data_IF_255709258810
#
_entry.id   IF_255709258810
#
_cell.length_a   1.000
_cell.length_b   1.000
_cell.length_c   1.000
_cell.angle_alpha   90.00
_cell.angle_beta   90.00
_cell.angle_gamma   90.00
#
_symmetry.space_group_name_H-M   'P 1'
#
loop_
_entity.id
_entity.type
_entity.pdbx_description
1 polymer ?
#
# COMPACT_ATOMS: atom_id res chain seq x y z
N UNK A 1 21.28 4.21 -78.15
CA UNK A 1 20.04 4.74 -77.08
C UNK A 1 19.59 3.36 -76.74
N UNK A 2 19.65 2.93 -75.66
CA UNK A 2 18.11 1.97 -74.89
C UNK A 2 18.41 1.95 -73.15
N UNK A 3 17.03 2.59 -73.08
CA UNK A 3 16.97 2.92 -71.86
C UNK A 3 16.71 2.05 -70.88
N UNK A 4 17.46 1.42 -70.15
CA UNK A 4 16.92 0.06 -68.89
C UNK A 4 16.00 0.55 -67.98
N UNK A 5 14.74 0.12 -68.11
CA UNK A 5 14.27 0.16 -67.12
C UNK A 5 14.37 -0.64 -65.84
N UNK A 6 14.57 -0.15 -65.02
CA UNK A 6 14.64 -0.74 -63.59
C UNK A 6 13.40 -0.70 -63.15
N UNK A 7 12.83 -2.00 -63.32
CA UNK A 7 12.07 -2.35 -62.60
C UNK A 7 11.79 -2.54 -61.03
N UNK A 8 11.99 -2.00 -60.38
CA UNK A 8 11.39 -1.55 -59.31
C UNK A 8 10.20 -2.93 -58.33
N UNK A 9 10.72 -4.40 -57.88
CA UNK A 9 9.57 -5.48 -57.06
C UNK A 9 8.93 -4.39 -56.04
N UNK A 10 7.97 -4.01 -56.13
CA UNK A 10 7.36 -3.50 -55.09
C UNK A 10 6.96 -5.20 -54.17
N UNK A 11 7.36 -5.41 -53.74
CA UNK A 11 7.57 -6.68 -51.85
C UNK A 11 6.45 -5.92 -51.53
N UNK A 12 4.57 -6.78 -51.76
CA UNK A 12 3.86 -6.80 -50.33
C UNK A 12 3.80 -7.70 -49.36
N UNK A 13 3.48 -7.28 -48.40
CA UNK A 13 3.26 -8.16 -46.97
C UNK A 13 2.94 -9.21 -47.35
N UNK A 14 2.97 -10.42 -46.72
CA UNK A 14 2.94 -11.72 -46.78
C UNK A 14 1.28 -11.69 -46.01
N UNK A 15 0.66 -12.76 -45.93
CA UNK A 15 -0.68 -12.73 -44.89
C UNK A 15 -0.11 -13.35 -44.09
N UNK A 16 1.42 -14.38 -43.74
CA UNK A 16 1.72 -14.59 -42.78
C UNK A 16 2.22 -13.86 -41.56
N UNK A 17 2.91 -12.67 -42.23
CA UNK A 17 3.47 -11.83 -41.83
C UNK A 17 3.02 -10.38 -40.93
N UNK A 18 1.12 -10.33 -41.24
CA UNK A 18 0.63 -9.75 -40.59
C UNK A 18 -0.18 -10.44 -39.92
N UNK A 19 -0.19 -11.60 -39.51
CA UNK A 19 -0.51 -12.60 -38.66
C UNK A 19 0.14 -12.69 -37.18
N UNK A 20 1.58 -12.72 -37.69
CA UNK A 20 2.94 -12.51 -36.93
C UNK A 20 3.18 -11.05 -36.09
N UNK A 21 2.74 -10.19 -37.15
CA UNK A 21 2.35 -8.83 -36.15
C UNK A 21 1.72 -8.59 -35.43
N UNK A 22 0.52 -8.98 -35.56
CA UNK A 22 -1.32 -9.16 -34.73
C UNK A 22 -0.97 -9.65 -33.66
N UNK A 23 -0.38 -10.84 -33.83
CA UNK A 23 0.23 -11.88 -32.68
C UNK A 23 1.21 -11.50 -31.95
N UNK A 24 2.15 -10.79 -32.02
CA UNK A 24 3.27 -9.77 -31.51
C UNK A 24 2.18 -9.07 -30.34
N UNK A 25 1.29 -7.66 -31.27
CA UNK A 25 0.70 -6.59 -31.03
C UNK A 25 0.05 -7.16 -29.80
N UNK A 26 -0.90 -8.03 -30.00
CA UNK A 26 -1.96 -8.91 -28.86
C UNK A 26 -0.87 -8.79 -27.91
N UNK A 27 -0.04 -9.69 -27.90
CA UNK A 27 0.98 -10.34 -26.51
C UNK A 27 1.63 -9.05 -26.01
N UNK A 28 1.70 -8.17 -26.42
CA UNK A 28 2.00 -6.90 -25.98
C UNK A 28 1.15 -6.00 -25.38
N UNK A 29 0.14 -6.31 -26.24
CA UNK A 29 -1.36 -5.38 -25.32
C UNK A 29 -1.72 -6.15 -24.11
N UNK A 30 -2.17 -7.12 -24.32
CA UNK A 30 -2.21 -7.83 -23.51
C UNK A 30 -1.50 -7.79 -21.87
N UNK A 31 0.10 -7.66 -22.08
CA UNK A 31 0.84 -7.72 -21.17
C UNK A 31 0.54 -6.38 -20.97
N UNK A 32 0.70 -5.04 -21.42
CA UNK A 32 1.10 -3.52 -21.17
C UNK A 32 -0.78 -3.53 -20.04
N UNK A 33 -2.17 -4.19 -20.28
CA UNK A 33 -3.49 -4.19 -19.51
C UNK A 33 -2.60 -4.75 -18.24
N UNK A 34 -2.35 -6.11 -18.21
CA UNK A 34 -2.19 -7.03 -16.95
C UNK A 34 -0.90 -6.04 -16.41
N UNK A 35 0.33 -5.42 -16.16
CA UNK A 35 1.23 -4.66 -15.82
C UNK A 35 -0.02 -2.95 -15.19
N UNK A 36 -0.58 -2.71 -16.12
CA UNK A 36 -1.33 -1.84 -15.71
C UNK A 36 -2.51 -1.83 -14.41
N UNK A 37 -3.15 -2.95 -14.86
CA UNK A 37 -3.57 -3.75 -12.87
C UNK A 37 -3.23 -3.66 -11.91
N UNK A 38 -2.17 -4.78 -12.27
CA UNK A 38 -0.66 -4.79 -11.42
C UNK A 38 -0.47 -3.60 -10.54
N UNK A 39 -0.29 -2.35 -11.17
CA UNK A 39 0.32 -1.08 -10.85
C UNK A 39 -1.18 -0.14 -9.83
N UNK A 40 -2.24 -0.65 -10.49
CA UNK A 40 -3.21 0.29 -9.40
C UNK A 40 -3.49 -0.70 -8.71
N UNK A 41 -3.24 -1.89 -8.30
CA UNK A 41 -3.54 -3.03 -6.98
C UNK A 41 -2.50 -1.92 -6.12
N UNK A 42 -1.31 -1.78 -6.77
CA UNK A 42 -0.12 -1.58 -5.34
C UNK A 42 -0.56 0.02 -5.53
N UNK A 43 -1.29 1.01 -5.93
CA UNK A 43 -1.66 2.33 -6.00
C UNK A 43 -2.40 1.85 -4.55
N UNK A 44 -3.81 1.58 -4.76
CA UNK A 44 -4.62 0.57 -3.62
C UNK A 44 -4.01 0.63 -2.20
N UNK A 45 -3.05 -0.56 -2.27
CA UNK A 45 -2.06 -0.95 -1.26
C UNK A 45 -1.59 0.31 -0.16
N UNK A 46 -0.84 0.85 -1.21
CA UNK A 46 0.13 1.84 -0.69
C UNK A 46 -0.71 2.77 -0.22
N UNK A 47 -1.78 2.93 -0.59
CA UNK A 47 -3.09 4.36 0.09
C UNK A 47 -3.45 3.82 1.36
N UNK A 48 -3.80 2.83 1.42
CA UNK A 48 -3.97 2.03 2.84
C UNK A 48 -3.01 1.65 4.08
N UNK A 49 -2.02 1.79 3.69
CA UNK A 49 -0.80 1.89 3.96
C UNK A 49 -0.72 3.32 4.90
N UNK A 50 -0.40 4.23 4.65
CA UNK A 50 -0.86 5.53 4.50
C UNK A 50 -1.69 6.01 5.30
N UNK A 51 -2.78 5.83 5.59
CA UNK A 51 -4.09 5.58 5.68
C UNK A 51 -3.61 5.17 7.29
N UNK A 52 -3.58 3.61 7.58
CA UNK A 52 -3.15 3.08 8.73
C UNK A 52 -2.28 3.88 9.36
N UNK A 53 -0.99 4.30 9.00
CA UNK A 53 0.11 5.30 9.70
C UNK A 53 -0.78 6.42 10.07
N UNK A 54 -1.47 7.11 9.58
CA UNK A 54 -2.49 8.61 10.16
C UNK A 54 -3.07 7.70 11.16
N UNK A 55 -3.92 6.70 11.37
CA UNK A 55 -4.99 6.09 12.16
C UNK A 55 -3.90 5.86 13.37
N UNK A 56 -2.65 5.34 13.30
CA UNK A 56 -1.40 4.80 14.22
C UNK A 56 -1.40 6.20 14.56
N UNK A 57 -1.16 7.11 14.52
CA UNK A 57 -0.47 8.14 14.54
C UNK A 57 -1.66 9.17 15.36
N UNK A 58 -2.93 8.82 15.23
CA UNK A 58 -4.02 9.68 15.81
C UNK A 58 -3.81 8.94 16.96
N UNK A 59 -3.79 7.80 17.36
CA UNK A 59 -3.82 7.17 18.12
C UNK A 59 -2.91 7.15 19.19
N UNK A 60 -2.01 6.93 18.89
CA UNK A 60 -0.83 7.43 19.62
C UNK A 60 -1.07 8.57 20.24
N UNK A 61 -1.10 9.77 19.72
CA UNK A 61 -1.38 11.07 20.17
C UNK A 61 -2.32 11.73 20.91
N UNK A 62 -3.56 10.29 20.91
CA UNK A 62 -4.53 10.16 21.72
C UNK A 62 -4.33 9.86 23.06
N UNK A 63 -3.49 8.66 23.32
CA UNK A 63 -2.61 8.28 24.18
C UNK A 63 -2.00 8.87 24.91
N UNK A 64 -1.10 9.95 24.39
CA UNK A 64 -0.16 11.06 24.43
C UNK A 64 -1.02 11.77 25.45
N UNK A 65 -2.03 12.29 25.29
CA UNK A 65 -2.89 13.30 25.90
C UNK A 65 -4.03 12.93 26.71
N UNK A 66 -3.95 11.78 26.91
CA UNK A 66 -5.26 10.68 27.69
C UNK A 66 -4.84 11.09 29.37
N UNK A 67 -5.59 11.53 30.19
CA UNK A 67 -5.35 11.47 31.41
C UNK A 67 -6.78 11.05 32.36
N UNK A 68 -6.50 10.17 33.50
CA UNK A 68 -5.25 9.86 33.97
C UNK A 68 -4.02 9.38 32.99
N UNK A 69 -2.94 9.55 33.34
CA UNK A 69 -1.70 8.48 32.50
C UNK A 69 -1.88 7.05 32.27
N UNK A 70 -2.04 6.73 30.73
CA UNK A 70 -2.52 4.96 30.50
C UNK A 70 -1.18 4.11 31.06
N UNK A 71 -2.24 3.44 31.48
CA UNK A 71 -1.81 1.89 32.07
C UNK A 71 -0.89 1.20 31.34
N UNK A 72 0.39 0.17 31.73
CA UNK A 72 0.37 -0.90 31.23
C UNK A 72 -1.10 -1.72 30.88
N UNK A 73 -0.07 -2.42 29.64
CA UNK A 73 -0.80 -3.91 29.53
C UNK A 73 -1.38 -3.46 27.86
N UNK A 74 -2.61 -4.03 26.97
CA UNK A 74 -3.01 -3.97 25.46
C UNK A 74 -4.28 -3.32 25.43
N UNK A 75 -4.30 -2.70 24.79
CA UNK A 75 -5.27 -1.85 24.66
C UNK A 75 -6.10 -2.33 23.39
N UNK A 76 -7.14 -2.12 22.93
CA UNK A 76 -7.82 -2.53 21.59
C UNK A 76 -8.76 -1.53 21.27
N UNK A 77 -8.87 -1.22 19.99
CA UNK A 77 -10.24 -0.34 19.58
C UNK A 77 -10.67 0.22 18.00
N UNK A 78 -11.76 -0.03 17.49
CA UNK A 78 -12.01 0.85 16.20
C UNK A 78 -11.07 1.63 16.15
N UNK A 79 -11.21 2.56 14.90
CA UNK A 79 -11.05 3.71 14.29
C UNK A 79 -12.03 3.94 13.01
N UNK A 80 -12.76 5.07 12.28
CA UNK A 80 -13.26 5.41 10.71
C UNK A 80 -12.14 6.72 10.55
N UNK A 81 -11.65 6.31 9.01
CA UNK A 81 -10.79 7.18 8.52
C UNK A 81 -10.78 7.24 7.38
N UNK A 82 -11.22 8.17 6.49
CA UNK A 82 -11.34 7.96 5.06
C UNK A 82 -12.70 6.79 4.64
N UNK A 83 -13.75 7.19 5.21
CA UNK A 83 -14.54 6.05 5.48
C UNK A 83 -14.74 4.58 5.13
N UNK A 84 -12.83 4.05 5.59
CA UNK A 84 -12.72 2.67 6.14
C UNK A 84 -12.91 2.66 7.40
N UNK A 85 -12.84 1.65 8.04
CA UNK A 85 -13.32 1.21 9.64
C UNK A 85 -11.69 0.41 9.58
N UNK A 86 -11.25 0.66 10.28
CA UNK A 86 -9.58 0.09 11.32
C UNK A 86 -9.91 -0.48 12.59
N UNK A 87 -9.62 -1.49 12.51
CA UNK A 87 -9.15 -1.56 14.04
C UNK A 87 -7.58 -1.29 14.58
N UNK A 88 -7.33 -1.23 15.88
CA UNK A 88 -5.88 -1.13 16.18
C UNK A 88 -5.55 -1.79 17.49
N UNK A 89 -4.24 -2.05 17.89
CA UNK A 89 -3.99 -2.27 19.02
C UNK A 89 -2.63 -1.84 19.44
N UNK A 90 -2.66 -1.03 21.10
CA UNK A 90 -2.01 -0.57 21.59
C UNK A 90 -1.09 -1.39 22.58
N UNK A 91 0.03 -1.75 22.39
CA UNK A 91 0.72 -2.62 23.24
C UNK A 91 1.66 -1.88 24.33
N UNK A 92 1.66 -1.55 25.73
CA UNK A 92 2.13 -0.16 26.35
C UNK A 92 3.01 -1.45 27.55
N UNK A 93 4.45 -0.77 27.33
CA UNK A 93 5.39 -1.32 28.30
C UNK A 93 5.80 -0.65 28.94
N UNK A 94 6.19 -1.08 30.37
CA UNK A 94 7.30 0.08 31.23
C UNK A 94 8.84 0.30 30.56
N UNK A 95 9.39 0.82 30.64
CA UNK A 95 10.66 1.81 30.86
C UNK A 95 11.47 1.54 31.88
N UNK A 96 12.73 1.53 31.57
CA UNK A 96 13.75 1.71 32.87
C UNK A 96 12.95 3.37 33.47
N UNK A 97 12.99 4.46 32.50
CA UNK A 97 12.69 5.30 33.41
C UNK A 97 11.27 5.29 33.32
N UNK A 98 11.07 6.08 35.04
CA UNK A 98 9.67 5.98 36.10
C UNK A 98 8.60 6.25 34.70
N UNK A 99 8.68 7.66 34.66
CA UNK A 99 7.73 8.19 34.13
C UNK A 99 7.88 8.17 32.52
N UNK A 100 8.34 7.14 31.67
CA UNK A 100 8.10 6.96 30.48
C UNK A 100 7.90 5.82 30.26
N UNK A 101 6.52 5.57 29.23
CA UNK A 101 6.17 4.11 28.64
C UNK A 101 6.50 3.50 27.36
N UNK A 102 6.99 2.68 27.13
CA UNK A 102 6.90 2.72 25.70
C UNK A 102 5.55 2.18 25.32
N UNK A 103 5.21 2.58 23.39
CA UNK A 103 3.78 2.07 23.00
C UNK A 103 4.17 1.59 21.48
N UNK A 104 3.90 0.03 21.50
CA UNK A 104 3.20 -0.55 20.01
C UNK A 104 2.28 0.21 20.00
N UNK A 105 1.69 0.53 18.52
CA UNK A 105 0.91 0.53 17.86
C UNK A 105 0.85 -0.57 16.48
N UNK A 106 -0.41 -1.36 16.56
CA UNK A 106 -0.45 -2.42 14.79
C UNK A 106 -2.06 -1.80 14.61
N UNK A 107 -2.23 -1.78 13.28
CA UNK A 107 -3.49 -1.31 12.70
C UNK A 107 -3.82 -1.89 11.90
N UNK A 108 -4.80 -2.67 11.37
CA UNK A 108 -5.29 -3.37 10.50
C UNK A 108 -6.75 -2.79 9.78
N UNK A 109 -6.91 -3.21 8.41
CA UNK A 109 -8.05 -3.10 8.19
C UNK A 109 -9.51 -3.61 7.93
N UNK A 110 -10.26 -3.33 8.51
CA UNK A 110 -11.98 -4.07 9.55
C UNK A 110 -11.15 -4.61 10.69
N UNK A 111 -11.73 -5.42 11.14
CA UNK A 111 -11.59 -6.61 12.19
C UNK A 111 -10.49 -7.70 12.05
N UNK A 112 -9.81 -7.54 11.18
CA UNK A 112 -9.39 -9.01 10.20
C UNK A 112 -7.94 -9.01 11.20
N UNK A 113 -7.94 -8.82 12.65
CA UNK A 113 -6.18 -9.11 13.38
C UNK A 113 -5.44 -10.03 13.07
N UNK A 114 -5.59 -11.25 12.43
CA UNK A 114 -5.37 -12.23 12.07
C UNK A 114 -3.71 -11.82 10.73
N UNK A 115 -4.25 -11.21 9.84
CA UNK A 115 -3.39 -10.49 8.85
C UNK A 115 -2.19 -9.74 9.05
N UNK A 116 -1.52 -9.66 8.59
CA UNK A 116 -0.31 -8.72 8.76
C UNK A 116 -0.77 -7.36 8.96
N UNK A 117 -0.27 -6.29 9.77
CA UNK A 117 -0.68 -5.24 10.34
C UNK A 117 -0.25 -4.13 9.27
N UNK A 118 -1.35 -3.20 8.50
CA UNK A 118 -0.49 -2.74 7.28
C UNK A 118 -0.80 -1.12 7.93
N UNK A 119 -0.19 -1.14 9.29
CA UNK A 119 0.92 -0.40 9.86
C UNK A 119 1.43 -0.64 11.20
N UNK A 120 2.91 -0.18 11.42
CA UNK A 120 3.18 -0.52 13.23
C UNK A 120 3.88 0.53 13.37
N UNK A 121 3.79 1.14 14.22
CA UNK A 121 4.23 2.68 14.89
C UNK A 121 4.75 2.27 16.27
N UNK A 122 6.20 2.79 16.90
CA UNK A 122 6.55 2.67 18.47
C UNK A 122 6.51 4.19 18.58
N UNK A 123 6.29 4.63 19.96
CA UNK A 123 6.10 5.64 20.36
C UNK A 123 5.83 5.87 21.74
N UNK A 124 6.37 6.57 22.77
CA UNK A 124 6.71 6.86 24.00
C UNK A 124 5.46 7.67 24.88
N UNK A 125 5.19 7.70 25.81
CA UNK A 125 4.07 8.20 26.87
C UNK A 125 4.61 8.56 27.56
N UNK A 126 5.01 9.81 28.22
CA UNK A 126 5.52 10.49 29.24
C UNK A 126 4.50 11.13 30.36
N UNK A 127 4.48 11.14 31.57
CA UNK A 127 3.85 11.40 32.75
C UNK A 127 3.42 12.81 32.82
N UNK A 128 3.05 13.43 32.48
CA UNK A 128 2.60 14.99 32.42
C UNK A 128 2.16 15.21 34.09
N UNK A 129 3.14 15.96 34.73
CA UNK A 129 2.52 16.77 35.97
C UNK A 129 1.56 17.64 35.88
#
# INVERSE_FOLDING_TARGET
>A
MRARYSTDRSTGFTLLEVLVALAVLALALAATVSAAAAYVGNQSYLQKRTLAHWVARNVLTELQLETPWPGTGERSDSARMADLDWTWKATIDETPEKDMRRVTLKVWLGEDDKREALASLDGFLEKRE
#
